data_IF_521703958384
#
_entry.id   IF_521703958384
#
_cell.length_a   1.000
_cell.length_b   1.000
_cell.length_c   1.000
_cell.angle_alpha   90.00
_cell.angle_beta   90.00
_cell.angle_gamma   90.00
#
_symmetry.space_group_name_H-M   'P 1'
#
loop_
_entity.id
_entity.type
_entity.pdbx_description
1 polymer ?
#
# COMPACT_ATOMS: atom_id res chain seq x y z
N UNK A 1 -11.76 -1.87 12.05
CA UNK A 1 -10.71 -2.60 12.34
C UNK A 1 -9.99 -2.17 11.78
N UNK A 2 -8.53 -2.45 12.33
CA UNK A 2 -7.07 -2.26 11.60
C UNK A 2 -6.54 -3.51 10.87
N UNK A 3 -6.39 -3.95 9.19
CA UNK A 3 -6.27 -5.01 8.51
C UNK A 3 -5.47 -4.79 7.27
N UNK A 4 -4.36 -5.15 6.91
CA UNK A 4 -4.22 -5.20 5.57
C UNK A 4 -3.56 -6.49 5.48
N UNK A 5 -3.44 -6.84 3.83
CA UNK A 5 -2.76 -8.11 3.61
C UNK A 5 -2.52 -7.74 2.05
N UNK A 6 -0.85 -8.55 1.49
CA UNK A 6 -1.02 -8.54 0.39
C UNK A 6 -2.08 -9.15 -0.37
N UNK A 7 -2.73 -8.81 -1.47
CA UNK A 7 -3.60 -9.72 -2.12
C UNK A 7 -3.14 -10.88 -3.12
N UNK A 8 -1.94 -9.92 -4.09
CA UNK A 8 -1.73 -10.58 -5.23
C UNK A 8 -0.12 -9.96 -5.24
N UNK A 9 1.02 -10.74 -5.15
CA UNK A 9 2.55 -10.85 -5.78
C UNK A 9 3.22 -11.75 -6.27
N UNK A 10 3.69 -11.57 -7.32
CA UNK A 10 4.75 -12.90 -7.51
C UNK A 10 5.21 -13.79 -6.98
N UNK A 11 4.82 -15.22 -7.61
CA UNK A 11 5.31 -16.27 -6.56
C UNK A 11 4.51 -16.76 -5.56
N UNK A 12 3.44 -15.57 -5.43
CA UNK A 12 2.26 -16.44 -4.33
C UNK A 12 1.22 -17.38 -4.50
N UNK A 13 0.94 -18.52 -3.57
CA UNK A 13 0.23 -19.55 -3.86
C UNK A 13 -1.12 -19.20 -4.25
N UNK A 14 -1.99 -19.90 -5.12
CA UNK A 14 -3.08 -19.84 -5.57
C UNK A 14 -4.17 -19.47 -4.36
N UNK A 15 -4.51 -18.52 -4.40
CA UNK A 15 -5.93 -18.06 -3.49
C UNK A 15 -5.62 -17.80 -2.30
N UNK A 16 -4.49 -18.02 -1.93
CA UNK A 16 -3.61 -17.11 -0.83
C UNK A 16 -4.04 -15.70 -0.59
N UNK A 17 -3.85 -15.07 0.76
CA UNK A 17 -2.74 -13.60 0.73
C UNK A 17 -2.79 -13.61 2.15
N UNK A 18 -1.32 -13.18 2.27
CA UNK A 18 -0.15 -12.61 3.27
C UNK A 18 -0.92 -11.67 3.81
N UNK A 19 -1.35 -11.68 5.39
CA UNK A 19 -1.56 -10.84 6.38
C UNK A 19 -0.63 -10.21 6.46
N UNK A 20 -0.66 -8.72 6.95
CA UNK A 20 0.82 -7.71 7.27
C UNK A 20 0.07 -7.05 8.36
N UNK A 21 1.08 -7.39 9.52
CA UNK A 21 0.61 -6.26 10.79
C UNK A 21 0.96 -4.65 10.83
N UNK A 22 -0.16 -4.06 11.07
CA UNK A 22 0.37 -2.73 10.77
C UNK A 22 -0.26 -1.86 12.16
N UNK A 23 -0.36 -0.78 12.21
CA UNK A 23 -0.24 0.18 13.17
C UNK A 23 -0.90 1.68 12.20
N UNK A 24 -1.82 2.16 12.57
CA UNK A 24 -2.20 3.21 11.72
C UNK A 24 -1.39 4.75 12.55
N UNK A 25 -0.88 5.57 11.33
CA UNK A 25 -0.27 6.37 11.90
C UNK A 25 -1.49 7.49 12.32
N UNK A 26 -0.81 8.35 13.76
CA UNK A 26 -2.00 9.38 14.26
C UNK A 26 -1.96 10.53 13.13
N UNK A 27 -3.20 10.83 13.05
CA UNK A 27 -3.78 11.64 12.62
C UNK A 27 -4.38 11.12 10.39
N UNK A 28 -4.19 9.73 10.85
CA UNK A 28 -4.53 9.21 9.14
C UNK A 28 -6.18 9.35 9.46
N UNK A 29 -6.63 9.48 7.94
CA UNK A 29 -8.31 9.31 7.96
C UNK A 29 -8.65 7.61 8.07
N UNK A 30 -9.68 7.42 8.07
CA UNK A 30 -10.08 6.33 8.16
C UNK A 30 -10.35 5.39 6.66
N UNK A 31 -10.02 4.28 6.38
CA UNK A 31 -10.30 4.13 4.51
C UNK A 31 -12.11 3.51 4.59
N UNK A 32 -13.14 3.73 3.33
CA UNK A 32 -13.99 3.38 3.29
C UNK A 32 -14.08 1.99 3.86
N UNK A 33 -15.79 2.26 4.28
CA UNK A 33 -16.25 0.89 5.01
C UNK A 33 -15.60 -0.14 4.08
N UNK A 34 -15.74 -0.54 2.83
CA UNK A 34 -15.50 -1.62 1.60
C UNK A 34 -13.70 -1.68 1.79
N UNK A 35 -12.83 -1.51 2.56
CA UNK A 35 -11.39 -1.17 2.71
C UNK A 35 -11.14 -0.22 0.93
N UNK A 36 -9.38 -0.45 1.21
CA UNK A 36 -9.12 -0.40 -0.38
C UNK A 36 -8.01 -1.42 -0.89
N UNK A 37 -8.23 -1.67 -1.81
CA UNK A 37 -7.23 -2.05 -2.57
C UNK A 37 -6.88 -1.69 -4.14
N UNK A 38 -5.86 -1.93 -3.98
CA UNK A 38 -4.72 -0.94 -5.07
C UNK A 38 -3.04 -1.89 -5.05
N UNK A 39 -2.68 -1.23 -6.42
CA UNK A 39 -1.35 -1.46 -6.61
C UNK A 39 -0.44 -0.79 -5.85
N UNK A 40 0.81 -1.72 -5.35
CA UNK A 40 1.74 -0.77 -4.09
C UNK A 40 3.07 -0.35 -5.28
N UNK A 41 2.97 1.39 -4.59
CA UNK A 41 4.23 1.36 -5.64
C UNK A 41 4.95 1.68 -4.47
N UNK A 42 6.82 1.32 -4.67
CA UNK A 42 7.81 1.85 -3.65
C UNK A 42 8.37 2.54 -4.22
N UNK A 43 8.62 3.30 -2.94
CA UNK A 43 9.68 4.52 -3.13
C UNK A 43 10.40 4.26 -1.64
N UNK A 44 11.85 4.63 -1.62
CA UNK A 44 13.22 4.87 -0.89
C UNK A 44 12.62 5.52 0.42
N UNK A 45 11.85 7.14 -0.31
CA UNK A 45 12.04 8.10 0.42
C UNK A 45 11.11 9.08 -0.51
N UNK A 46 10.60 10.41 0.60
CA UNK A 46 10.26 11.41 0.51
C UNK A 46 10.30 12.23 -0.90
N UNK A 47 11.65 11.98 -1.71
CA UNK A 47 12.35 12.73 -2.85
C UNK A 47 12.27 11.77 -3.66
N UNK A 48 12.57 10.78 -3.97
CA UNK A 48 11.94 9.47 -4.62
C UNK A 48 10.56 9.13 -4.83
N UNK A 49 9.86 9.74 -4.30
CA UNK A 49 8.17 10.16 -4.63
C UNK A 49 8.11 11.09 -5.12
N UNK A 50 8.28 12.34 -4.89
CA UNK A 50 8.27 13.94 -5.38
C UNK A 50 8.98 13.68 -6.84
N UNK A 51 10.37 13.18 -7.23
CA UNK A 51 10.65 12.85 -8.52
C UNK A 51 9.57 11.71 -9.81
N UNK A 52 8.84 10.67 -9.10
CA UNK A 52 7.55 9.93 -9.65
C UNK A 52 6.41 10.83 -10.42
N UNK A 53 6.34 10.33 -11.79
CA UNK A 53 4.96 11.29 -12.27
C UNK A 53 3.96 10.87 -11.73
N UNK A 54 2.94 11.75 -11.81
CA UNK A 54 1.65 11.65 -11.34
C UNK A 54 0.89 10.49 -11.42
N UNK A 55 0.96 10.30 -12.68
CA UNK A 55 0.36 8.94 -13.38
C UNK A 55 0.53 7.98 -13.04
N UNK A 56 2.02 8.09 -12.40
CA UNK A 56 2.58 6.71 -11.22
C UNK A 56 2.21 6.02 -10.92
N UNK A 57 1.24 7.33 -9.54
CA UNK A 57 1.25 7.59 -8.35
C UNK A 57 -0.25 7.25 -8.17
N UNK A 58 -0.69 8.25 -9.21
CA UNK A 58 -2.55 8.65 -8.66
C UNK A 58 -3.15 6.97 -8.06
N UNK A 59 -4.13 7.10 -6.74
CA UNK A 59 -4.67 5.91 -6.64
C UNK A 59 -4.31 4.65 -6.41
N UNK A 60 -2.57 4.79 -6.30
CA UNK A 60 -2.01 3.78 -5.71
C UNK A 60 -1.70 3.92 -4.26
N UNK A 61 -1.21 2.91 -3.52
CA UNK A 61 -0.79 3.00 -2.31
C UNK A 61 0.84 2.99 -2.21
N UNK A 62 1.28 3.55 -1.52
CA UNK A 62 2.57 3.93 -1.50
C UNK A 62 3.54 3.77 -0.78
N UNK A 63 4.27 2.12 -0.97
CA UNK A 63 5.33 1.81 0.38
C UNK A 63 6.71 2.47 0.36
N UNK A 64 6.83 3.07 1.79
CA UNK A 64 8.20 3.70 1.59
C UNK A 64 9.03 2.54 2.30
N UNK A 65 10.24 2.24 1.83
CA UNK A 65 11.38 1.39 2.54
C UNK A 65 12.88 1.60 2.69
N UNK A 66 12.78 2.51 3.45
CA UNK A 66 14.00 3.20 4.02
C UNK A 66 15.22 2.05 3.69
#
# INVERSE_FOLDING_TARGET
>A
EETAALVQFPGQADNTMQKIVLCALGASVATPADGITAEVVVAKNFDELKALPHDKIAGKIVLFNY
#
